data_IF_062234822026
#
_entry.id   IF_062234822026
#
_cell.length_a   1.000
_cell.length_b   1.000
_cell.length_c   1.000
_cell.angle_alpha   90.00
_cell.angle_beta   90.00
_cell.angle_gamma   90.00
#
_symmetry.space_group_name_H-M   'P 1'
#
loop_
_entity.id
_entity.type
_entity.pdbx_description
1 polymer ?
#
# COMPACT_ATOMS: atom_id res chain seq x y z
N UNK A 1 41.52 83.52 -57.88
CA UNK A 1 40.05 83.14 -57.78
C UNK A 1 40.20 81.59 -57.32
N UNK A 2 39.62 81.78 -55.47
CA UNK A 2 39.29 80.54 -55.19
C UNK A 2 40.06 79.51 -55.06
N UNK A 3 40.73 79.34 -53.54
CA UNK A 3 41.71 77.71 -53.26
C UNK A 3 41.09 77.94 -51.89
N UNK A 4 40.56 76.43 -52.23
CA UNK A 4 39.85 75.90 -50.94
C UNK A 4 41.18 75.22 -50.15
N UNK A 5 41.03 75.26 -48.63
CA UNK A 5 41.58 74.87 -47.71
C UNK A 5 40.88 73.27 -47.56
N UNK A 6 41.78 72.51 -47.21
CA UNK A 6 41.42 70.72 -47.07
C UNK A 6 42.08 70.95 -45.55
N UNK A 7 41.05 70.80 -44.71
CA UNK A 7 41.44 70.31 -43.29
C UNK A 7 41.68 68.97 -42.65
N UNK A 8 42.74 68.31 -42.19
CA UNK A 8 43.10 67.48 -41.98
C UNK A 8 42.29 66.76 -40.67
N UNK A 9 41.09 65.82 -41.16
CA UNK A 9 40.69 64.97 -39.67
C UNK A 9 42.00 64.01 -39.20
N UNK A 10 42.18 64.23 -38.32
CA UNK A 10 42.47 63.39 -37.21
C UNK A 10 41.46 61.78 -37.27
N UNK A 11 42.39 60.85 -37.84
CA UNK A 11 41.68 59.38 -37.65
C UNK A 11 41.92 59.11 -35.85
N UNK A 12 41.15 58.76 -35.25
CA UNK A 12 40.71 58.37 -34.05
C UNK A 12 40.98 56.90 -34.20
N UNK A 13 42.28 56.04 -34.09
CA UNK A 13 42.50 54.81 -33.65
C UNK A 13 40.65 54.35 -32.64
N UNK A 14 39.99 53.38 -32.62
CA UNK A 14 39.55 52.85 -31.68
C UNK A 14 39.98 52.35 -30.60
N UNK A 15 40.93 52.62 -29.45
CA UNK A 15 41.41 51.92 -28.38
C UNK A 15 40.84 50.52 -27.81
N UNK A 16 41.37 49.61 -27.52
CA UNK A 16 41.71 48.59 -26.64
C UNK A 16 39.93 48.00 -26.75
N UNK A 17 39.66 46.74 -27.21
CA UNK A 17 39.15 45.69 -26.50
C UNK A 17 39.45 45.79 -25.21
N UNK A 18 38.44 45.79 -24.26
CA UNK A 18 38.96 45.63 -22.74
C UNK A 18 38.81 44.02 -22.61
N UNK A 19 39.90 43.71 -22.04
CA UNK A 19 40.93 42.53 -21.76
C UNK A 19 39.27 41.76 -21.23
N UNK A 20 39.60 40.92 -21.31
CA UNK A 20 38.92 39.39 -20.38
C UNK A 20 38.85 39.70 -19.14
N UNK A 21 37.23 39.78 -19.02
CA UNK A 21 37.64 40.24 -17.19
C UNK A 21 37.69 38.49 -16.90
N UNK A 22 38.35 38.43 -15.88
CA UNK A 22 39.40 37.13 -15.70
C UNK A 22 37.80 35.78 -14.96
N UNK A 23 38.32 35.04 -15.67
CA UNK A 23 36.81 34.26 -15.21
C UNK A 23 36.72 34.13 -13.64
N UNK A 24 36.11 34.34 -12.66
CA UNK A 24 35.84 34.44 -11.55
C UNK A 24 36.44 33.11 -11.61
N UNK A 25 37.58 33.23 -10.03
CA UNK A 25 38.01 31.46 -9.80
C UNK A 25 36.83 30.69 -9.69
N UNK A 26 36.42 29.39 -9.44
CA UNK A 26 35.32 28.97 -8.84
C UNK A 26 35.34 29.28 -7.44
N UNK A 27 34.01 29.51 -6.94
CA UNK A 27 34.07 29.91 -5.44
C UNK A 27 35.04 29.25 -4.35
N UNK A 28 35.30 29.18 -3.70
CA UNK A 28 36.37 28.88 -2.61
C UNK A 28 35.82 27.22 -1.39
N UNK A 29 33.79 27.24 -1.91
CA UNK A 29 33.05 27.13 -1.30
C UNK A 29 32.97 25.23 -1.91
N UNK A 30 33.70 25.08 -2.64
CA UNK A 30 33.39 23.45 -2.75
C UNK A 30 34.04 22.46 -1.92
N UNK A 31 35.51 22.40 -1.54
CA UNK A 31 36.47 21.22 -0.36
C UNK A 31 35.37 21.71 0.68
N UNK A 32 34.91 22.90 1.40
CA UNK A 32 34.41 23.24 2.45
C UNK A 32 32.90 22.34 2.43
N UNK A 33 31.85 22.37 1.52
CA UNK A 33 31.29 21.35 1.24
C UNK A 33 30.92 20.46 1.42
N UNK A 34 32.11 19.67 0.68
CA UNK A 34 32.06 18.39 0.76
C UNK A 34 32.70 17.52 2.20
N UNK A 35 32.90 18.62 3.05
CA UNK A 35 33.91 17.95 4.35
C UNK A 35 32.72 17.97 5.32
N UNK A 36 31.81 18.71 4.70
CA UNK A 36 30.29 18.48 5.85
C UNK A 36 30.16 17.51 6.25
N UNK A 37 29.69 16.98 7.53
CA UNK A 37 29.16 15.79 7.60
C UNK A 37 28.03 15.73 7.84
N UNK A 38 27.35 16.87 8.48
CA UNK A 38 25.61 16.53 8.94
C UNK A 38 25.03 16.35 7.09
N UNK A 39 23.94 15.60 6.89
CA UNK A 39 23.47 15.14 5.66
C UNK A 39 22.70 16.75 5.00
N UNK A 40 21.83 17.51 6.26
CA UNK A 40 20.84 18.22 6.11
C UNK A 40 21.51 19.68 5.90
N UNK A 41 22.25 19.79 6.54
CA UNK A 41 23.70 20.72 6.68
C UNK A 41 23.87 21.28 5.13
N UNK A 42 24.50 19.96 4.76
CA UNK A 42 25.56 20.04 3.72
C UNK A 42 24.24 19.62 2.66
N UNK A 43 22.98 19.61 2.22
CA UNK A 43 21.47 20.01 1.47
C UNK A 43 21.86 21.20 1.08
N UNK A 44 21.31 22.03 2.37
CA UNK A 44 21.17 23.33 2.55
C UNK A 44 22.26 24.16 2.30
N UNK A 45 23.71 24.36 2.36
CA UNK A 45 24.50 25.07 2.04
C UNK A 45 25.05 24.43 0.44
N UNK A 46 25.14 23.37 -0.08
CA UNK A 46 24.60 23.08 -1.58
C UNK A 46 23.99 23.76 -2.23
N UNK A 47 22.38 23.66 -1.55
CA UNK A 47 21.38 24.72 -2.26
C UNK A 47 21.75 26.22 -2.14
N UNK A 48 22.28 26.50 -1.19
CA UNK A 48 22.88 27.95 -1.11
C UNK A 48 23.48 28.34 -2.07
N UNK A 49 24.61 27.38 -2.25
CA UNK A 49 25.38 27.70 -3.18
C UNK A 49 25.36 27.48 -4.88
N UNK A 50 24.14 26.82 -5.12
CA UNK A 50 23.34 26.51 -6.27
C UNK A 50 22.89 28.32 -6.56
N UNK A 51 21.95 28.61 -5.59
CA UNK A 51 21.51 30.04 -6.19
C UNK A 51 22.18 31.12 -6.01
N UNK A 52 24.01 30.77 -5.27
CA UNK A 52 24.86 32.69 -5.69
C UNK A 52 25.38 32.04 -6.94
N UNK A 53 25.41 31.06 -6.99
CA UNK A 53 25.97 30.54 -8.16
C UNK A 53 25.09 30.75 -9.87
N UNK A 54 23.66 30.76 -9.47
CA UNK A 54 22.66 31.29 -10.72
C UNK A 54 22.12 32.47 -10.74
N UNK A 55 22.04 33.25 -9.37
CA UNK A 55 21.91 34.31 -9.43
C UNK A 55 22.74 35.73 -9.83
N UNK A 56 23.67 35.18 -9.87
CA UNK A 56 25.09 36.41 -10.27
C UNK A 56 25.78 36.07 -11.20
N UNK A 57 25.18 34.99 -12.29
CA UNK A 57 25.96 34.77 -13.70
C UNK A 57 25.29 34.48 -14.92
N UNK A 58 25.04 34.86 -16.00
CA UNK A 58 24.33 34.41 -17.02
C UNK A 58 24.71 33.11 -17.46
N UNK A 59 25.71 32.15 -17.13
CA UNK A 59 26.21 30.92 -17.28
C UNK A 59 26.39 30.20 -15.87
N UNK A 60 25.77 29.39 -15.02
CA UNK A 60 26.02 28.59 -14.37
C UNK A 60 27.23 28.03 -14.29
N UNK A 61 28.05 27.63 -12.96
CA UNK A 61 29.49 27.08 -13.49
C UNK A 61 29.05 25.34 -13.00
N UNK A 62 29.27 24.08 -14.21
CA UNK A 62 28.47 22.83 -13.81
C UNK A 62 29.52 22.86 -12.24
N UNK A 63 28.56 21.60 -11.52
CA UNK A 63 29.37 20.87 -10.88
C UNK A 63 29.92 19.52 -11.46
N UNK A 64 31.61 20.06 -11.03
CA UNK A 64 32.96 18.65 -11.38
C UNK A 64 33.86 18.43 -10.14
N UNK A 65 33.87 19.08 -9.39
CA UNK A 65 34.17 18.80 -8.10
C UNK A 65 34.26 17.02 -7.65
N UNK A 66 35.70 16.25 -7.81
CA UNK A 66 34.79 14.41 -7.63
C UNK A 66 34.54 14.30 -6.36
N UNK A 67 35.64 15.36 -5.38
CA UNK A 67 34.62 15.44 -3.71
C UNK A 67 33.40 15.48 -3.06
N UNK A 68 33.04 16.75 -4.09
CA UNK A 68 31.57 17.19 -3.66
C UNK A 68 31.01 15.78 -4.53
N UNK A 69 31.18 15.19 -5.79
CA UNK A 69 30.02 14.62 -6.60
C UNK A 69 30.09 13.34 -5.39
N UNK A 70 31.63 12.57 -4.66
CA UNK A 70 31.39 11.43 -3.72
C UNK A 70 30.66 12.11 -2.04
N UNK A 71 30.48 13.01 -2.17
CA UNK A 71 29.67 13.27 -0.64
C UNK A 71 28.33 13.55 -1.37
N UNK A 72 27.76 14.05 -2.41
CA UNK A 72 26.69 13.80 -3.23
C UNK A 72 26.04 12.37 -2.90
N UNK A 73 26.86 11.78 -3.38
CA UNK A 73 26.40 10.21 -3.72
C UNK A 73 26.91 9.27 -2.40
N UNK A 74 26.86 10.27 -1.27
CA UNK A 74 27.25 9.74 0.25
C UNK A 74 25.88 9.60 0.97
N UNK A 75 24.69 10.91 0.39
CA UNK A 75 23.32 11.10 1.25
C UNK A 75 22.45 9.86 1.00
N UNK A 76 21.65 10.00 1.66
CA UNK A 76 20.86 8.57 2.04
C UNK A 76 19.65 9.18 0.38
N UNK A 77 19.46 7.82 -0.13
CA UNK A 77 18.35 7.75 -1.08
C UNK A 77 17.20 9.53 -0.69
N UNK A 78 16.96 9.34 -0.16
CA UNK A 78 15.54 10.32 0.16
C UNK A 78 16.05 12.09 0.14
N UNK A 79 17.48 12.02 -0.01
CA UNK A 79 18.06 13.35 -0.35
C UNK A 79 19.01 13.34 -1.32
N UNK A 80 19.71 11.91 -1.71
CA UNK A 80 20.12 12.13 -2.80
C UNK A 80 19.04 12.92 -3.96
N UNK A 81 18.52 12.60 -4.13
CA UNK A 81 17.39 12.42 -5.34
C UNK A 81 16.63 13.85 -5.84
N UNK A 82 16.10 14.58 -4.21
CA UNK A 82 16.15 15.90 -4.45
C UNK A 82 16.65 16.91 -4.92
N UNK A 83 18.16 16.67 -3.68
CA UNK A 83 19.39 17.62 -4.14
C UNK A 83 19.86 17.57 -5.95
N UNK A 84 19.95 16.58 -6.45
CA UNK A 84 20.50 16.10 -7.82
C UNK A 84 19.69 16.70 -9.01
N UNK A 85 17.92 17.00 -8.13
CA UNK A 85 17.06 17.32 -9.75
C UNK A 85 17.18 18.98 -9.35
N UNK A 86 17.63 19.88 -7.34
CA UNK A 86 17.75 21.07 -7.64
C UNK A 86 19.20 21.30 -8.33
N UNK A 87 20.39 20.98 -8.56
CA UNK A 87 21.15 20.77 -9.47
C UNK A 87 20.88 20.89 -10.67
N UNK A 88 20.14 20.11 -11.05
CA UNK A 88 19.71 19.80 -12.44
C UNK A 88 18.89 21.25 -13.41
N UNK A 89 17.71 21.68 -12.28
CA UNK A 89 17.47 22.99 -12.60
C UNK A 89 17.68 24.40 -13.54
N UNK A 90 18.89 24.96 -12.26
CA UNK A 90 19.35 25.90 -13.17
C UNK A 90 20.97 25.87 -14.05
N UNK A 91 21.03 24.65 -14.48
CA UNK A 91 21.94 23.92 -15.26
C UNK A 91 23.67 24.11 -14.64
N UNK A 92 23.59 23.81 -13.59
CA UNK A 92 24.72 23.61 -12.48
C UNK A 92 25.09 22.12 -12.66
N UNK A 93 24.33 21.17 -13.20
CA UNK A 93 24.85 19.57 -13.24
C UNK A 93 25.37 19.80 -14.78
N UNK A 94 26.48 19.33 -15.06
CA UNK A 94 27.41 18.93 -16.03
C UNK A 94 26.40 17.05 -17.02
N UNK A 95 26.55 17.23 -18.15
CA UNK A 95 26.38 15.68 -18.46
C UNK A 95 27.41 14.90 -18.18
N UNK A 96 28.40 14.66 -17.99
CA UNK A 96 29.40 14.31 -17.22
C UNK A 96 29.14 13.44 -15.94
N UNK A 97 29.07 14.64 -15.13
CA UNK A 97 27.71 14.44 -13.52
C UNK A 97 27.30 13.04 -14.28
N UNK A 98 26.36 12.90 -15.08
CA UNK A 98 25.10 12.20 -15.20
C UNK A 98 25.90 10.56 -15.25
N UNK A 99 26.85 10.84 -16.00
CA UNK A 99 27.32 9.46 -16.52
C UNK A 99 28.52 9.01 -15.60
N UNK A 100 28.75 9.92 -14.45
CA UNK A 100 29.38 9.35 -13.47
C UNK A 100 29.58 7.76 -12.93
N UNK A 101 30.37 7.53 -12.41
CA UNK A 101 30.54 5.67 -12.19
C UNK A 101 29.66 5.25 -11.13
N UNK A 102 29.62 6.73 -9.75
CA UNK A 102 28.89 6.62 -8.68
C UNK A 102 27.44 7.03 -8.89
N UNK A 103 26.87 8.26 -9.75
CA UNK A 103 26.02 8.91 -9.82
C UNK A 103 24.68 7.58 -10.77
N UNK A 104 25.47 7.31 -11.65
CA UNK A 104 24.52 6.53 -12.45
C UNK A 104 24.24 4.97 -12.10
N UNK A 105 24.85 4.38 -11.14
CA UNK A 105 24.38 3.41 -10.17
C UNK A 105 23.58 3.44 -9.55
N UNK A 106 23.25 5.29 -9.01
CA UNK A 106 22.07 5.46 -8.04
C UNK A 106 21.26 5.55 -8.35
N UNK A 107 21.13 6.01 -9.84
CA UNK A 107 20.04 6.68 -10.63
C UNK A 107 19.02 5.20 -11.22
N UNK A 108 20.38 4.40 -11.10
CA UNK A 108 19.69 3.18 -11.77
C UNK A 108 18.90 2.45 -10.85
N UNK A 109 19.08 2.76 -9.78
CA UNK A 109 18.49 2.21 -8.63
C UNK A 109 16.99 2.90 -8.20
N UNK A 110 16.73 3.94 -9.10
CA UNK A 110 15.05 4.76 -8.84
C UNK A 110 14.36 4.15 -9.49
N UNK A 111 13.21 4.08 -8.73
CA UNK A 111 11.94 3.22 -9.57
C UNK A 111 11.81 4.39 -10.83
N UNK A 112 11.02 3.46 -11.94
CA UNK A 112 10.84 4.10 -13.38
C UNK A 112 10.27 5.17 -13.60
N UNK A 113 9.21 5.16 -12.63
CA UNK A 113 8.19 6.57 -12.63
C UNK A 113 8.62 7.68 -12.02
N UNK A 114 9.24 7.43 -10.70
CA UNK A 114 9.85 8.36 -10.35
C UNK A 114 11.15 8.91 -11.36
N UNK A 115 11.59 8.14 -11.83
CA UNK A 115 13.31 8.50 -12.71
C UNK A 115 12.28 9.37 -14.02
N UNK A 116 11.07 9.24 -14.54
CA UNK A 116 10.78 9.49 -15.93
C UNK A 116 10.00 10.71 -15.39
N UNK A 117 9.15 10.75 -14.11
CA UNK A 117 8.23 11.67 -13.19
C UNK A 117 8.62 12.75 -12.81
N UNK A 118 9.72 12.38 -12.44
CA UNK A 118 10.44 13.82 -11.33
C UNK A 118 11.74 13.79 -11.95
N UNK A 119 12.94 13.40 -12.24
CA UNK A 119 13.98 13.92 -12.78
C UNK A 119 14.16 13.61 -14.17
N UNK A 120 13.91 13.05 -15.14
CA UNK A 120 14.07 13.00 -16.82
C UNK A 120 13.62 14.39 -17.02
N UNK A 121 12.31 14.96 -16.88
CA UNK A 121 11.93 16.20 -16.97
C UNK A 121 13.43 17.38 -16.88
N UNK A 122 14.38 17.56 -15.65
CA UNK A 122 15.13 18.51 -15.54
C UNK A 122 16.55 18.05 -16.49
N UNK A 123 16.66 16.84 -16.54
CA UNK A 123 17.92 16.11 -17.09
C UNK A 123 17.57 16.75 -18.67
N UNK A 124 16.09 16.26 -19.53
CA UNK A 124 15.96 16.87 -20.87
C UNK A 124 16.72 18.35 -20.96
N UNK A 125 16.72 18.96 -19.82
CA UNK A 125 16.96 20.48 -20.19
C UNK A 125 18.81 20.67 -20.66
N UNK A 126 19.69 19.83 -19.94
CA UNK A 126 20.88 19.51 -20.19
C UNK A 126 21.48 20.05 -21.35
N UNK A 127 22.11 21.06 -21.74
CA UNK A 127 22.74 20.80 -23.03
C UNK A 127 23.30 19.65 -23.64
N UNK A 128 23.46 19.02 -24.70
CA UNK A 128 23.73 17.90 -25.13
C UNK A 128 23.01 16.41 -24.59
N UNK A 129 21.92 16.33 -23.71
CA UNK A 129 21.44 14.81 -23.34
C UNK A 129 20.65 14.21 -24.37
N UNK A 130 20.83 13.47 -24.58
CA UNK A 130 19.97 12.25 -25.30
C UNK A 130 19.53 11.20 -24.47
N UNK A 131 18.21 11.37 -24.39
CA UNK A 131 17.45 10.62 -23.35
C UNK A 131 17.72 8.58 -23.93
N UNK A 132 17.75 8.51 -24.93
CA UNK A 132 18.05 6.97 -25.60
C UNK A 132 19.69 6.52 -25.23
N UNK A 133 20.58 7.18 -25.60
CA UNK A 133 21.93 6.85 -24.34
C UNK A 133 22.03 6.57 -22.92
N UNK A 134 21.23 7.79 -22.03
CA UNK A 134 21.16 7.61 -20.64
C UNK A 134 20.34 6.64 -20.63
N UNK A 135 19.32 6.44 -21.33
CA UNK A 135 18.67 5.09 -20.63
C UNK A 135 19.43 4.38 -20.79
N UNK A 136 20.00 3.75 -22.05
CA UNK A 136 20.51 2.90 -22.24
C UNK A 136 21.92 2.37 -21.05
N UNK A 137 22.68 3.60 -21.21
CA UNK A 137 23.51 3.33 -19.92
C UNK A 137 22.95 2.74 -18.69
N UNK A 138 21.85 3.51 -17.90
CA UNK A 138 21.29 3.26 -16.98
C UNK A 138 20.98 1.94 -16.83
N UNK A 139 20.91 1.25 -18.10
CA UNK A 139 19.87 -0.36 -17.89
C UNK A 139 21.43 -0.75 -18.15
N UNK A 140 22.46 -0.90 -18.65
CA UNK A 140 24.16 -1.30 -18.25
C UNK A 140 24.43 -1.51 -16.84
N UNK A 141 23.70 -0.17 -16.47
CA UNK A 141 24.58 0.20 -14.68
C UNK A 141 23.44 -0.97 -14.10
N UNK A 142 22.48 -1.12 -14.43
CA UNK A 142 21.48 -1.77 -13.71
C UNK A 142 21.43 -3.22 -13.99
N UNK A 143 21.98 -4.08 -15.15
CA UNK A 143 22.59 -4.97 -15.49
C UNK A 143 23.87 -5.60 -14.34
N UNK A 144 24.67 -4.27 -14.33
CA UNK A 144 26.14 -4.67 -13.69
C UNK A 144 25.46 -4.76 -12.23
N UNK A 145 24.44 -3.64 -11.50
CA UNK A 145 24.29 -4.44 -10.21
C UNK A 145 24.01 -5.51 -9.96
N UNK A 146 23.20 -6.07 -10.92
CA UNK A 146 22.50 -7.38 -10.83
C UNK A 146 23.34 -8.51 -10.79
N UNK A 147 25.08 -8.64 -11.66
CA UNK A 147 25.41 -9.36 -11.70
C UNK A 147 26.58 -9.47 -10.62
N UNK A 148 26.71 -7.84 -10.28
CA UNK A 148 27.36 -8.27 -9.04
C UNK A 148 27.15 -8.53 -7.48
N UNK A 149 25.54 -8.30 -7.60
CA UNK A 149 24.58 -8.94 -6.26
C UNK A 149 24.54 -10.55 -6.41
N UNK A 150 24.52 -10.96 -7.88
CA UNK A 150 24.65 -12.53 -8.64
C UNK A 150 26.01 -13.02 -8.15
N UNK A 151 27.02 -12.21 -8.31
CA UNK A 151 28.22 -12.49 -7.79
C UNK A 151 29.07 -12.86 -6.04
N UNK A 152 28.54 -11.84 -6.10
CA UNK A 152 29.03 -11.71 -4.45
C UNK A 152 28.02 -12.07 -3.61
N UNK A 153 26.49 -12.73 -3.96
CA UNK A 153 25.56 -13.44 -3.23
C UNK A 153 25.78 -14.26 -2.71
N UNK A 154 24.78 -15.24 -1.92
CA UNK A 154 25.36 -16.79 -1.76
C UNK A 154 23.42 -17.10 -1.80
N UNK A 155 22.94 -17.97 -2.53
CA UNK A 155 21.62 -18.39 -2.30
C UNK A 155 21.43 -18.77 -1.00
N UNK A 156 20.49 -18.74 -0.41
CA UNK A 156 19.80 -19.10 0.78
C UNK A 156 19.37 -20.06 0.65
N UNK A 157 19.47 -21.21 0.64
CA UNK A 157 19.00 -22.92 0.80
C UNK A 157 18.61 -23.64 1.82
N UNK A 158 17.36 -23.71 1.83
CA UNK A 158 16.67 -24.59 3.23
C UNK A 158 16.25 -25.90 3.02
N UNK A 159 16.79 -27.51 3.39
CA UNK A 159 16.51 -28.45 3.27
C UNK A 159 15.31 -28.72 4.13
N UNK A 160 14.01 -28.86 3.51
CA UNK A 160 12.74 -29.17 4.21
C UNK A 160 12.54 -30.47 5.17
N UNK A 161 13.71 -31.39 5.01
CA UNK A 161 13.93 -32.21 6.12
C UNK A 161 14.12 -31.72 7.40
N UNK A 162 15.17 -30.32 7.44
CA UNK A 162 15.39 -29.35 8.88
C UNK A 162 14.08 -28.64 8.94
N UNK A 163 13.21 -28.23 8.61
CA UNK A 163 12.05 -27.89 8.72
C UNK A 163 10.98 -28.22 9.58
N UNK A 164 11.26 -27.54 10.87
CA UNK A 164 9.94 -28.58 11.68
C UNK A 164 8.37 -27.91 11.41
N UNK A 165 7.64 -28.62 11.63
CA UNK A 165 5.72 -28.83 10.81
C UNK A 165 5.74 -27.81 11.80
N UNK A 166 4.70 -26.36 11.81
CA UNK A 166 4.11 -25.81 13.12
C UNK A 166 2.49 -25.42 12.71
N UNK A 167 1.71 -26.03 13.49
CA UNK A 167 0.50 -25.63 12.58
C UNK A 167 0.30 -24.19 12.34
N UNK A 168 -0.91 -23.69 11.86
CA UNK A 168 -1.26 -22.33 11.87
C UNK A 168 -1.86 -21.78 12.71
N UNK A 169 -1.80 -20.67 13.16
CA UNK A 169 -2.79 -20.28 14.62
C UNK A 169 -3.25 -19.18 14.51
N UNK A 170 -4.47 -19.28 15.06
CA UNK A 170 -5.76 -18.47 14.48
C UNK A 170 -5.96 -16.93 15.75
N UNK A 171 -6.07 -15.97 14.85
CA UNK A 171 -6.94 -14.93 15.55
C UNK A 171 -8.30 -15.10 15.68
N UNK A 172 -9.06 -15.62 14.07
CA UNK A 172 -10.39 -16.33 14.18
C UNK A 172 -9.90 -16.85 13.82
N UNK A 173 -10.92 -17.92 13.83
CA UNK A 173 -10.92 -19.43 13.10
C UNK A 173 -12.12 -19.14 12.44
N UNK A 174 -12.09 -19.70 11.20
CA UNK A 174 -10.74 -19.86 10.03
C UNK A 174 -10.23 -18.23 8.96
N UNK A 175 -10.60 -17.39 9.95
CA UNK A 175 -10.84 -16.37 8.65
C UNK A 175 -9.69 -15.30 8.98
N UNK A 176 -9.21 -15.28 9.89
CA UNK A 176 -8.05 -14.54 10.31
C UNK A 176 -7.11 -15.29 11.18
N UNK A 177 -5.70 -15.80 10.58
CA UNK A 177 -4.48 -16.21 10.79
C UNK A 177 -3.62 -15.18 11.52
N UNK A 178 -2.70 -15.59 12.64
CA UNK A 178 -2.02 -15.02 13.24
C UNK A 178 -0.74 -15.08 12.27
N UNK A 179 0.54 -14.30 12.33
CA UNK A 179 1.21 -14.59 11.56
C UNK A 179 1.44 -14.24 9.62
N UNK A 180 0.06 -13.62 9.31
CA UNK A 180 -0.53 -13.87 8.25
C UNK A 180 -1.20 -12.34 8.12
N UNK A 181 -1.26 -11.99 6.30
CA UNK A 181 -1.92 -11.14 5.85
C UNK A 181 -3.40 -11.21 5.57
N UNK A 182 -4.26 -10.44 5.54
CA UNK A 182 -5.54 -10.72 5.49
C UNK A 182 -6.26 -9.41 4.67
N UNK A 183 -6.53 -9.34 3.48
CA UNK A 183 -7.52 -8.36 3.25
C UNK A 183 -9.16 -8.48 3.04
N UNK A 184 -9.70 -7.39 3.44
CA UNK A 184 -10.86 -7.08 4.18
C UNK A 184 -11.82 -6.40 2.86
N UNK A 185 -12.45 -6.64 1.88
CA UNK A 185 -13.14 -5.91 0.76
C UNK A 185 -14.77 -5.75 0.66
N UNK A 186 -15.12 -4.70 0.74
CA UNK A 186 -16.46 -4.38 0.57
C UNK A 186 -16.87 -2.87 0.20
N UNK A 187 -17.76 -2.33 0.04
CA UNK A 187 -18.37 -1.05 -0.17
C UNK A 187 -18.10 -0.42 0.83
N UNK A 188 -18.03 0.75 0.04
CA UNK A 188 -18.11 2.45 1.55
C UNK A 188 -19.41 2.31 2.53
N UNK A 189 -19.02 2.15 3.50
CA UNK A 189 -20.55 2.74 4.64
C UNK A 189 -21.21 1.47 4.85
N UNK A 190 -20.66 -0.34 4.54
CA UNK A 190 -20.75 -1.70 4.62
C UNK A 190 -21.08 -1.78 6.10
N UNK A 191 -20.07 -1.44 6.57
CA UNK A 191 -19.68 -1.81 8.34
C UNK A 191 -18.20 -2.32 8.63
N UNK A 192 -17.00 -2.20 7.36
CA UNK A 192 -15.89 -2.65 7.63
C UNK A 192 -14.75 -2.14 8.75
N UNK A 193 -15.11 -1.17 8.89
CA UNK A 193 -14.32 -0.43 10.18
C UNK A 193 -14.98 -1.08 11.20
N UNK A 194 -16.27 -0.75 11.20
CA UNK A 194 -17.32 -1.45 12.60
C UNK A 194 -17.05 -2.51 13.12
N UNK A 195 -16.44 -4.04 12.20
CA UNK A 195 -16.45 -4.82 12.06
C UNK A 195 -14.99 -5.24 12.80
N UNK A 196 -13.94 -4.49 12.43
CA UNK A 196 -12.50 -4.30 12.78
C UNK A 196 -12.30 -3.76 14.08
N UNK A 197 -13.55 -2.88 14.52
CA UNK A 197 -13.08 -2.33 15.71
C UNK A 197 -13.91 -3.31 17.22
N UNK A 198 -15.16 -3.95 16.14
CA UNK A 198 -15.74 -4.95 17.35
C UNK A 198 -14.52 -6.45 17.79
N UNK A 199 -13.87 -6.52 16.69
CA UNK A 199 -12.51 -7.44 16.61
C UNK A 199 -11.52 -7.01 17.53
N UNK A 200 -11.54 -5.78 17.50
CA UNK A 200 -10.27 -5.37 18.50
C UNK A 200 -10.71 -5.18 19.90
N UNK A 201 -12.10 -4.54 19.89
CA UNK A 201 -13.03 -4.52 21.32
C UNK A 201 -12.65 -5.83 21.93
N UNK A 202 -12.97 -7.02 21.19
CA UNK A 202 -13.23 -8.35 21.55
C UNK A 202 -11.54 -8.80 21.98
N UNK A 203 -11.00 -8.46 21.45
CA UNK A 203 -9.44 -8.84 21.89
C UNK A 203 -9.00 -8.23 22.51
N UNK A 204 -9.54 -7.21 23.35
CA UNK A 204 -8.43 -6.13 24.24
C UNK A 204 -9.35 -6.46 25.61
N UNK A 205 -10.28 -7.21 25.92
CA UNK A 205 -10.94 -7.75 26.74
C UNK A 205 -10.81 -9.58 26.93
N UNK A 206 -10.32 -10.04 25.88
CA UNK A 206 -10.30 -11.38 25.81
C UNK A 206 -12.01 -12.42 25.48
N UNK A 207 -13.14 -11.39 25.13
CA UNK A 207 -14.10 -11.66 24.62
C UNK A 207 -14.38 -12.85 23.52
N UNK A 208 -14.78 -14.16 23.57
CA UNK A 208 -14.35 -14.94 22.17
C UNK A 208 -15.39 -14.28 21.33
N UNK A 209 -15.16 -14.61 19.75
CA UNK A 209 -15.45 -14.45 18.29
C UNK A 209 -16.27 -15.63 18.15
N UNK A 210 -17.59 -15.42 17.26
CA UNK A 210 -18.17 -16.18 16.69
C UNK A 210 -17.19 -17.26 15.99
N UNK A 211 -17.65 -18.52 16.37
CA UNK A 211 -17.65 -19.75 15.61
C UNK A 211 -17.91 -19.95 13.97
N UNK A 212 -17.61 -21.01 13.04
CA UNK A 212 -18.26 -20.95 11.96
C UNK A 212 -19.98 -22.19 12.25
N UNK A 213 -20.63 -21.99 13.12
CA UNK A 213 -21.59 -22.51 13.54
C UNK A 213 -22.52 -20.79 14.40
N UNK A 214 -21.83 -20.13 14.35
CA UNK A 214 -22.23 -18.52 14.65
C UNK A 214 -22.43 -18.57 16.49
N UNK A 215 -22.38 -19.54 16.64
CA UNK A 215 -22.02 -19.50 18.51
C UNK A 215 -21.01 -18.49 18.42
N UNK A 216 -21.07 -17.86 20.15
CA UNK A 216 -19.83 -16.97 20.21
C UNK A 216 -18.70 -17.93 21.33
N UNK A 217 -18.12 -18.87 20.52
CA UNK A 217 -17.13 -19.81 20.97
C UNK A 217 -15.55 -19.99 21.07
N UNK A 218 -14.84 -19.10 19.91
CA UNK A 218 -13.70 -19.12 19.63
C UNK A 218 -12.62 -18.00 20.46
N UNK A 219 -12.18 -18.51 21.53
CA UNK A 219 -11.83 -18.50 22.47
C UNK A 219 -10.49 -16.96 22.01
N UNK A 220 -10.07 -16.20 22.24
CA UNK A 220 -8.83 -15.40 21.70
C UNK A 220 -7.87 -15.69 22.28
N UNK A 221 -7.82 -16.17 23.78
CA UNK A 221 -7.18 -16.07 24.25
C UNK A 221 -6.58 -14.74 25.76
N UNK A 222 -5.96 -14.35 26.23
CA UNK A 222 -5.67 -13.36 26.69
C UNK A 222 -5.95 -12.12 26.18
N UNK A 223 -5.97 -10.54 26.96
CA UNK A 223 -6.36 -9.54 26.45
C UNK A 223 -4.84 -9.05 25.64
N UNK A 224 -5.30 -8.84 24.45
CA UNK A 224 -4.46 -8.46 23.01
C UNK A 224 -4.52 -7.34 23.04
N UNK A 225 -3.64 -6.34 22.47
CA UNK A 225 -2.83 -5.20 21.77
C UNK A 225 -3.60 -5.25 20.72
N UNK A 226 -4.10 -4.11 20.22
CA UNK A 226 -4.60 -3.82 18.62
C UNK A 226 -3.83 -3.03 18.43
N UNK A 227 -3.56 -2.58 17.01
CA UNK A 227 -2.54 -1.77 16.43
C UNK A 227 -3.84 -1.25 15.06
N UNK A 228 -4.11 0.13 15.49
CA UNK A 228 -5.05 0.68 13.86
C UNK A 228 -3.89 1.88 13.84
N UNK A 229 -4.20 2.02 11.99
CA UNK A 229 -3.96 2.61 10.77
C UNK A 229 -4.98 3.20 10.07
N UNK A 230 -5.67 4.29 11.01
CA UNK A 230 -6.90 5.16 10.20
C UNK A 230 -6.88 6.25 9.89
N UNK A 231 -7.46 6.49 8.76
CA UNK A 231 -7.28 8.06 7.95
C UNK A 231 -8.34 8.49 7.39
N UNK A 232 -9.34 7.78 7.71
CA UNK A 232 -10.48 8.30 7.54
C UNK A 232 -11.98 8.80 8.63
N UNK A 233 -10.97 7.83 9.96
CA UNK A 233 -12.40 7.96 10.50
C UNK A 233 -11.70 9.39 11.66
N UNK A 234 -11.63 9.93 12.16
CA UNK A 234 -11.61 11.12 13.55
C UNK A 234 -11.46 10.38 14.53
N UNK A 235 -10.14 10.58 15.55
CA UNK A 235 -10.02 9.57 16.92
C UNK A 235 -11.15 10.08 17.87
N UNK A 236 -11.88 11.78 18.56
CA UNK A 236 -12.19 12.10 19.01
C UNK A 236 -13.59 11.63 19.03
N UNK A 237 -13.83 11.69 17.96
CA UNK A 237 -15.24 12.16 17.84
C UNK A 237 -16.25 10.53 16.67
N UNK A 238 -15.30 10.00 16.17
CA UNK A 238 -15.71 8.56 15.75
C UNK A 238 -15.10 7.35 16.04
N UNK A 239 -13.75 7.25 16.31
CA UNK A 239 -13.06 5.65 16.69
C UNK A 239 -13.20 5.24 17.78
N UNK A 240 -12.82 6.69 19.02
CA UNK A 240 -13.15 6.61 20.52
C UNK A 240 -14.33 6.29 20.60
N UNK A 241 -15.55 6.81 20.56
CA UNK A 241 -17.03 6.51 20.59
C UNK A 241 -17.59 4.45 20.07
N UNK A 242 -17.04 4.30 19.03
CA UNK A 242 -16.90 3.33 18.41
C UNK A 242 -16.34 2.42 19.15
N UNK A 243 -15.39 2.72 19.68
CA UNK A 243 -14.51 1.43 20.59
C UNK A 243 -15.36 1.58 21.77
N UNK A 244 -15.41 2.42 22.56
CA UNK A 244 -16.80 2.43 23.96
C UNK A 244 -17.77 1.82 23.65
N UNK A 245 -18.40 1.72 22.82
CA UNK A 245 -19.47 1.35 22.44
C UNK A 245 -19.71 0.11 22.15
N UNK A 246 -18.53 -0.38 21.39
CA UNK A 246 -18.18 -1.87 21.19
C UNK A 246 -17.47 -2.51 23.19
N UNK A 247 -17.51 -1.52 23.88
CA UNK A 247 -16.97 -2.15 25.10
C UNK A 247 -15.60 -2.61 24.89
N UNK A 248 -14.74 -1.71 23.87
CA UNK A 248 -13.15 -1.80 24.44
C UNK A 248 -12.67 -1.54 25.40
N UNK A 249 -11.68 -1.98 25.91
CA UNK A 249 -10.51 -1.52 26.61
C UNK A 249 -9.53 -0.41 25.94
N UNK A 250 -9.75 0.71 25.97
CA UNK A 250 -9.25 1.42 24.79
C UNK A 250 -7.64 1.77 25.61
N UNK A 251 -7.03 1.49 26.70
CA UNK A 251 -5.57 1.09 26.79
C UNK A 251 -4.73 0.18 25.75
N UNK A 252 -5.27 -0.95 25.34
CA UNK A 252 -5.02 -1.98 24.22
C UNK A 252 -5.20 -1.86 23.00
N UNK A 253 -5.63 -0.06 22.64
CA UNK A 253 -5.99 0.43 21.32
C UNK A 253 -4.84 1.44 21.45
N UNK A 254 -3.92 0.65 20.14
CA UNK A 254 -3.27 2.30 19.62
C UNK A 254 -3.35 2.47 18.27
N UNK A 255 -3.15 3.83 18.34
CA UNK A 255 -3.60 3.92 16.71
C UNK A 255 -1.86 5.05 16.33
N UNK A 256 -1.44 4.45 15.00
CA UNK A 256 -0.35 4.97 14.85
C UNK A 256 -1.04 5.96 13.49
N UNK A 257 -0.62 7.31 13.67
CA UNK A 257 -0.76 8.85 13.22
C UNK A 257 -0.28 8.78 12.05
N UNK A 258 1.56 8.98 12.71
CA UNK A 258 2.37 9.33 12.10
C UNK A 258 3.95 9.09 13.14
N UNK A 259 4.40 9.80 12.44
CA UNK A 259 5.90 9.94 13.27
C UNK A 259 6.69 10.88 13.29
N UNK A 260 7.60 11.22 14.29
CA UNK A 260 8.28 12.56 14.55
C UNK A 260 10.29 12.20 14.34
N UNK A 261 10.52 13.47 13.23
CA UNK A 261 11.84 13.20 13.04
C UNK A 261 12.78 13.99 14.26
N UNK A 262 13.95 13.72 14.44
CA UNK A 262 14.95 14.61 15.17
C UNK A 262 14.60 16.20 15.40
N UNK A 263 13.92 16.44 14.63
CA UNK A 263 13.65 17.84 15.00
C UNK A 263 11.67 18.25 15.37
N UNK A 264 11.63 16.78 15.84
CA UNK A 264 10.04 16.80 16.33
C UNK A 264 9.06 17.28 15.79
N UNK A 265 9.55 17.12 13.97
CA UNK A 265 8.29 17.62 13.19
C UNK A 265 7.23 15.78 13.06
N UNK A 266 6.23 16.23 13.30
CA UNK A 266 5.24 15.45 12.38
C UNK A 266 5.12 14.79 11.27
N UNK A 267 5.77 13.67 10.54
CA UNK A 267 5.28 13.08 9.21
C UNK A 267 4.16 12.06 9.64
N UNK A 268 3.34 12.68 8.22
CA UNK A 268 2.31 11.51 8.10
C UNK A 268 2.94 9.76 7.61
N UNK A 269 2.32 8.81 8.28
CA UNK A 269 3.19 7.41 8.07
C UNK A 269 2.71 6.88 6.38
N UNK A 270 3.49 6.31 6.05
CA UNK A 270 3.34 5.65 4.50
C UNK A 270 4.07 4.40 4.57
N UNK A 271 4.13 3.25 3.72
CA UNK A 271 4.84 1.90 3.70
C UNK A 271 5.82 2.45 3.27
N UNK A 272 6.27 3.68 2.77
CA UNK A 272 7.63 4.03 3.12
C UNK A 272 8.57 3.69 4.05
N UNK A 273 7.87 4.15 5.65
CA UNK A 273 7.95 4.45 6.64
C UNK A 273 7.95 2.79 7.19
N UNK A 274 8.28 1.94 6.77
CA UNK A 274 8.00 0.18 7.36
C UNK A 274 8.64 0.05 8.45
N UNK A 275 9.95 0.95 8.98
CA UNK A 275 10.98 0.56 9.98
C UNK A 275 10.06 1.38 11.35
N UNK A 276 9.39 2.72 10.97
CA UNK A 276 8.12 2.91 11.76
C UNK A 276 7.21 2.17 12.56
N UNK A 277 6.86 1.54 11.87
CA UNK A 277 5.82 0.12 11.81
C UNK A 277 6.56 -0.65 12.62
N UNK A 278 7.54 -1.08 12.55
CA UNK A 278 8.22 -2.28 13.13
C UNK A 278 8.54 -2.25 14.44
N UNK A 279 9.09 -0.62 14.55
CA UNK A 279 9.02 0.06 15.89
C UNK A 279 7.96 -0.25 16.98
N UNK A 280 6.77 0.21 15.72
CA UNK A 280 5.25 0.05 16.85
C UNK A 280 5.16 -1.33 17.65
N UNK A 281 5.66 -2.39 16.59
CA UNK A 281 5.54 -3.88 16.17
C UNK A 281 6.01 -4.35 17.60
N UNK A 282 7.43 -3.52 17.56
CA UNK A 282 8.43 -4.32 18.53
C UNK A 282 7.90 -3.69 20.27
N UNK A 283 7.55 -2.64 20.23
CA UNK A 283 7.31 -1.75 21.25
C UNK A 283 5.62 -2.81 22.20
N UNK A 284 4.94 -2.32 21.44
CA UNK A 284 3.16 -2.83 21.63
C UNK A 284 3.00 -4.27 21.39
N UNK A 285 3.85 -5.41 20.96
CA UNK A 285 3.39 -6.38 20.97
C UNK A 285 1.75 -6.67 19.96
N UNK A 286 1.47 -6.44 19.32
CA UNK A 286 -0.29 -6.30 18.78
C UNK A 286 -0.18 -7.80 18.62
N UNK A 287 -1.58 -8.49 18.77
CA UNK A 287 -2.17 -9.68 18.06
C UNK A 287 -2.24 -9.28 16.79
N UNK A 288 -3.01 -7.94 16.61
CA UNK A 288 -4.07 -7.43 15.14
C UNK A 288 -3.28 -6.18 15.26
N UNK A 289 -3.31 -5.59 13.54
CA UNK A 289 -2.55 -4.40 13.02
C UNK A 289 -4.14 -4.42 11.86
N UNK A 290 -4.87 -3.07 12.27
CA UNK A 290 -5.63 -2.93 10.90
C UNK A 290 -5.05 -1.56 10.16
N UNK A 291 -5.66 -1.59 8.83
CA UNK A 291 -4.96 -0.75 7.81
C UNK A 291 -5.84 -0.30 7.21
N UNK A 292 -6.57 1.18 7.20
CA UNK A 292 -7.98 1.46 7.06
C UNK A 292 -8.12 2.70 6.24
N UNK A 293 -7.85 2.66 5.20
CA UNK A 293 -7.74 1.88 3.81
C UNK A 293 -6.62 1.38 3.60
N UNK A 294 -6.33 0.90 3.11
CA UNK A 294 -4.95 0.22 2.53
C UNK A 294 -3.92 1.35 1.69
N UNK A 295 -4.96 1.61 0.78
CA UNK A 295 -4.83 2.99 -0.57
C UNK A 295 -4.21 4.10 0.42
N UNK A 296 -4.21 4.37 1.42
CA UNK A 296 -4.28 5.83 2.06
C UNK A 296 -2.46 6.14 2.43
N UNK A 297 -1.65 4.26 2.30
CA UNK A 297 -0.31 4.11 3.31
C UNK A 297 0.68 3.87 2.23
N UNK A 298 0.15 3.56 0.59
CA UNK A 298 0.44 3.52 0.07
C UNK A 298 1.86 4.35 -0.69
N UNK A 299 1.38 5.35 -0.55
CA UNK A 299 2.98 6.69 -0.51
C UNK A 299 2.88 7.42 -1.98
N UNK A 300 3.29 8.60 -2.11
CA UNK A 300 3.66 9.26 -2.98
C UNK A 300 4.21 8.34 -4.14
N UNK A 301 3.63 8.08 -5.73
CA UNK A 301 4.26 7.50 -6.47
C UNK A 301 4.03 5.72 -6.54
N UNK A 302 3.34 5.34 -6.01
CA UNK A 302 3.03 4.03 -6.08
C UNK A 302 1.81 3.71 -6.39
N UNK A 303 1.46 3.08 -7.90
CA UNK A 303 0.65 3.21 -8.55
C UNK A 303 -0.29 1.34 -8.15
N UNK A 304 -1.36 1.74 -7.60
CA UNK A 304 -1.94 0.42 -6.39
C UNK A 304 -2.37 -0.42 -7.78
N UNK A 305 -2.62 -0.29 -9.08
CA UNK A 305 -2.57 -0.86 -10.37
C UNK A 305 -1.83 -1.35 -10.93
N UNK A 306 -0.88 -1.52 -10.52
CA UNK A 306 0.84 -2.45 -10.82
C UNK A 306 1.62 -3.14 -9.55
N UNK A 307 1.26 -4.13 -10.18
CA UNK A 307 1.82 -5.25 -9.49
C UNK A 307 3.15 -5.11 -8.66
N UNK A 308 3.90 -5.08 -9.90
CA UNK A 308 5.35 -4.59 -9.57
C UNK A 308 5.63 -3.05 -8.39
N UNK A 309 4.70 -2.62 -8.01
CA UNK A 309 5.05 -1.84 -7.55
C UNK A 309 4.36 -1.47 -6.17
N UNK A 310 3.22 -2.42 -5.94
CA UNK A 310 2.27 -2.97 -4.71
C UNK A 310 2.91 -4.18 -3.73
N UNK A 311 3.50 -5.21 -4.67
CA UNK A 311 3.86 -6.41 -4.66
C UNK A 311 5.13 -6.57 -3.27
N UNK A 312 6.21 -5.17 -3.36
CA UNK A 312 7.04 -5.34 -2.60
C UNK A 312 6.75 -4.96 -1.16
N UNK A 313 5.86 -3.84 -1.08
CA UNK A 313 5.13 -3.43 0.11
C UNK A 313 4.43 -4.51 1.13
N UNK A 314 3.80 -4.87 0.36
CA UNK A 314 2.83 -6.04 0.65
C UNK A 314 4.04 -7.13 1.87
N UNK A 315 4.61 -7.45 0.76
CA UNK A 315 6.01 -8.73 0.86
C UNK A 315 6.55 -8.39 2.27
N UNK A 316 6.86 -6.49 2.45
CA UNK A 316 7.34 -6.53 4.01
C UNK A 316 6.23 -6.71 5.02
N UNK A 317 5.21 -6.08 4.43
CA UNK A 317 3.79 -6.15 5.46
C UNK A 317 3.64 -7.63 6.53
N UNK A 318 3.59 -8.61 4.65
CA UNK A 318 3.92 -9.95 5.15
C UNK A 318 4.95 -10.60 6.23
N UNK A 319 6.45 -10.10 5.85
CA UNK A 319 7.52 -10.35 6.75
C UNK A 319 7.33 -10.01 8.03
N UNK A 320 6.69 -8.65 8.11
CA UNK A 320 6.21 -7.40 9.90
C UNK A 320 5.35 -8.81 10.65
N UNK A 321 4.18 -9.05 9.72
CA UNK A 321 3.38 -10.01 10.76
C UNK A 321 3.77 -11.71 11.03
N UNK A 322 4.89 -12.22 9.92
CA UNK A 322 5.11 -13.42 10.23
C UNK A 322 6.46 -13.59 11.55
N UNK A 323 7.34 -12.15 11.28
CA UNK A 323 7.98 -11.85 12.32
C UNK A 323 8.00 -11.55 14.04
N UNK A 324 6.53 -10.50 14.17
CA UNK A 324 6.00 -10.54 15.14
C UNK A 324 4.51 -11.37 15.73
N UNK A 325 4.61 -12.16 14.69
CA UNK A 325 3.12 -13.18 15.14
C UNK A 325 1.82 -12.54 15.22
N UNK A 326 1.61 -11.53 14.78
CA UNK A 326 -0.04 -10.26 14.81
C UNK A 326 -0.61 -10.61 13.01
N UNK A 327 -1.85 -10.74 13.20
CA UNK A 327 -2.34 -10.26 11.81
C UNK A 327 -2.28 -9.18 11.64
N UNK A 328 -2.03 -9.11 10.26
CA UNK A 328 -2.36 -7.60 9.78
C UNK A 328 -3.59 -7.87 8.59
N UNK A 329 -4.20 -6.56 8.76
CA UNK A 329 -5.74 -6.63 7.94
C UNK A 329 -5.94 -5.37 7.36
N UNK A 330 -6.21 -5.77 6.02
CA UNK A 330 -6.13 -4.48 5.41
C UNK A 330 -7.29 -4.14 4.44
N UNK A 331 -8.01 -2.92 5.12
CA UNK A 331 -9.42 -2.76 4.46
C UNK A 331 -9.05 -2.53 2.67
N UNK A 332 -9.87 -2.53 2.34
CA UNK A 332 -9.85 -2.08 0.53
C UNK A 332 -11.46 -1.53 0.07
N UNK A 333 -11.63 -0.57 -0.46
CA UNK A 333 -12.57 -0.42 -0.91
C UNK A 333 -12.73 -1.07 -2.42
N UNK A 334 -14.01 -1.47 -2.87
CA UNK A 334 -14.14 -1.71 -4.37
C UNK A 334 -13.90 -0.82 -5.28
N UNK A 335 -13.07 -1.24 -6.60
CA UNK A 335 -13.05 -0.52 -7.86
C UNK A 335 -14.70 0.02 -8.83
N UNK A 336 -14.81 1.53 -8.65
CA UNK A 336 -16.53 1.16 -9.17
C UNK A 336 -16.99 0.82 -10.53
N UNK A 337 -16.39 0.25 -11.17
CA UNK A 337 -16.20 -0.44 -12.18
C UNK A 337 -16.57 -2.10 -12.52
N UNK A 338 -16.70 -2.36 -11.43
CA UNK A 338 -16.45 -4.29 -11.32
C UNK A 338 -18.50 -4.90 -10.81
N UNK A 339 -18.74 -3.86 -10.95
CA UNK A 339 -20.54 -5.20 -11.22
C UNK A 339 -20.13 -6.15 -12.21
N UNK A 340 -20.42 -7.26 -11.15
CA UNK A 340 -20.84 -8.71 -12.13
C UNK A 340 -19.29 -9.53 -12.13
N UNK A 341 -18.46 -8.49 -10.75
CA UNK A 341 -17.22 -9.70 -11.36
C UNK A 341 -17.06 -10.79 -10.03
N UNK A 342 -16.55 -11.57 -10.02
CA UNK A 342 -15.62 -12.59 -8.72
C UNK A 342 -15.20 -11.60 -7.41
N UNK A 343 -16.20 -12.08 -6.39
CA UNK A 343 -15.90 -11.43 -5.52
C UNK A 343 -14.18 -11.22 -5.11
N UNK A 344 -13.15 -12.06 -5.52
CA UNK A 344 -11.97 -12.31 -5.23
C UNK A 344 -11.44 -11.39 -5.71
N UNK A 345 -12.30 -10.40 -7.05
CA UNK A 345 -11.55 -9.26 -8.13
C UNK A 345 -12.25 -7.95 -7.60
N UNK A 346 -13.24 -7.79 -6.86
CA UNK A 346 -13.82 -6.65 -6.65
C UNK A 346 -12.86 -5.37 -5.98
N UNK A 347 -12.56 -5.91 -5.05
CA UNK A 347 -11.47 -4.68 -4.61
C UNK A 347 -10.87 -3.92 -5.28
N UNK A 348 -10.75 -2.43 -5.26
CA UNK A 348 -9.60 -1.15 -5.83
C UNK A 348 -7.88 -2.16 -5.72
N UNK A 349 -7.99 -1.99 -7.14
CA UNK A 349 -6.25 -1.82 -6.92
C UNK A 349 -5.69 -3.40 -8.05
N UNK A 350 -4.51 -3.67 -8.30
CA UNK A 350 -4.25 -4.62 -8.34
C UNK A 350 -4.53 -6.29 -7.76
N UNK A 351 -5.04 -7.12 -8.56
CA UNK A 351 -5.09 -8.51 -8.35
C UNK A 351 -4.17 -9.33 -7.33
N UNK A 352 -3.13 -8.42 -7.48
CA UNK A 352 -1.62 -9.14 -6.09
C UNK A 352 -1.89 -8.51 -5.32
N UNK A 353 -2.93 -7.30 -4.86
CA UNK A 353 -3.18 -7.30 -3.55
C UNK A 353 -4.07 -8.35 -2.55
N UNK A 354 -5.29 -8.64 -3.37
CA UNK A 354 -5.57 -10.09 -2.80
C UNK A 354 -4.66 -11.33 -2.81
N UNK A 355 -4.03 -11.44 -3.89
CA UNK A 355 -2.90 -12.47 -4.24
C UNK A 355 -2.22 -12.57 -2.85
N UNK A 356 -1.44 -11.57 -2.51
CA UNK A 356 -0.22 -11.27 -1.28
C UNK A 356 -0.79 -12.02 -0.02
N UNK A 357 -1.87 -11.70 0.21
CA UNK A 357 -2.93 -11.80 1.49
C UNK A 357 -3.19 -13.91 1.88
N UNK A 358 -3.18 -14.19 2.77
CA UNK A 358 -3.63 -15.76 2.64
C UNK A 358 -4.72 -16.12 2.71
N UNK A 359 -5.90 -14.88 3.72
CA UNK A 359 -7.37 -14.93 4.07
C UNK A 359 -7.67 -13.43 3.42
N UNK A 360 -8.87 -13.85 2.40
CA UNK A 360 -9.81 -12.79 1.87
C UNK A 360 -11.00 -12.96 2.32
N UNK A 361 -11.43 -11.63 2.74
CA UNK A 361 -13.13 -11.14 3.53
C UNK A 361 -13.54 -10.41 2.64
N UNK A 362 -14.72 -10.66 2.38
CA UNK A 362 -15.30 -9.61 1.98
C UNK A 362 -17.20 -9.53 2.41
N UNK A 363 -17.49 -8.40 2.66
CA UNK A 363 -18.28 -8.05 3.62
C UNK A 363 -19.12 -7.37 2.47
N UNK A 364 -20.88 -7.47 2.58
CA UNK A 364 -21.91 -7.39 1.54
C UNK A 364 -23.27 -7.16 2.93
N UNK A 365 -24.25 -6.56 2.40
CA UNK A 365 -25.14 -6.17 2.69
C UNK A 365 -26.59 -7.38 2.79
N UNK A 366 -27.00 -7.76 3.32
CA UNK A 366 -27.87 -9.48 3.57
C UNK A 366 -28.95 -8.85 2.72
N UNK A 367 -29.54 -9.54 1.59
CA UNK A 367 -30.06 -9.06 0.37
C UNK A 367 -31.79 -8.55 1.23
N UNK A 368 -31.93 -9.37 2.04
CA UNK A 368 -33.05 -9.50 2.70
C UNK A 368 -33.43 -8.18 3.90
N UNK A 369 -32.23 -8.25 4.59
CA UNK A 369 -32.41 -7.27 5.85
C UNK A 369 -31.09 -6.18 5.73
N UNK A 370 -31.37 -4.93 5.00
CA UNK A 370 -30.65 -3.71 5.20
C UNK A 370 -30.01 -3.55 6.62
N UNK A 371 -30.32 -3.78 7.61
CA UNK A 371 -29.73 -3.31 8.81
C UNK A 371 -28.64 -4.57 9.24
N UNK A 372 -28.56 -5.73 8.19
CA UNK A 372 -27.80 -6.78 8.35
C UNK A 372 -26.68 -6.90 7.78
N UNK A 373 -25.01 -7.01 7.76
CA UNK A 373 -24.52 -6.64 7.02
C UNK A 373 -23.57 -8.70 7.04
N UNK A 374 -22.94 -9.00 6.24
CA UNK A 374 -22.45 -10.08 5.89
C UNK A 374 -21.15 -10.12 5.90
N UNK A 375 -19.94 -10.95 6.64
CA UNK A 375 -18.77 -11.29 6.29
C UNK A 375 -18.46 -12.70 5.83
N UNK A 376 -18.37 -13.07 4.86
CA UNK A 376 -17.96 -14.18 3.92
C UNK A 376 -16.02 -13.91 3.67
N UNK A 377 -16.16 -15.27 3.18
CA UNK A 377 -14.58 -15.65 2.96
C UNK A 377 -14.21 -16.16 1.74
N UNK A 378 -13.65 -14.64 0.62
CA UNK A 378 -13.71 -14.70 -0.61
C UNK A 378 -12.44 -15.57 -0.98
N UNK A 379 -11.39 -15.99 0.05
CA UNK A 379 -9.95 -16.90 -0.19
C UNK A 379 -9.80 -16.98 1.42
N UNK A 380 -9.00 -18.40 0.96
CA UNK A 380 -8.21 -19.35 1.98
C UNK A 380 -6.95 -19.76 1.14
N UNK A 381 -6.06 -19.83 1.87
CA UNK A 381 -4.82 -20.43 1.14
C UNK A 381 -4.32 -21.43 1.77
N UNK A 382 -4.46 -21.40 4.10
CA UNK A 382 -3.95 -22.00 4.63
C UNK A 382 -5.03 -23.06 5.83
N UNK A 383 -6.39 -22.50 5.35
CA UNK A 383 -7.38 -23.46 5.82
C UNK A 383 -8.95 -23.44 5.00
N UNK A 384 -9.79 -24.10 5.58
CA UNK A 384 -11.40 -24.34 4.78
C UNK A 384 -11.81 -22.96 4.67
N UNK A 385 -12.99 -22.91 4.05
CA UNK A 385 -13.56 -21.44 4.04
C UNK A 385 -14.65 -21.75 5.16
N UNK A 386 -14.55 -20.45 5.49
CA UNK A 386 -15.14 -20.36 6.68
C UNK A 386 -17.03 -20.46 6.53
N UNK A 387 -18.00 -20.54 7.00
CA UNK A 387 -19.25 -20.23 6.67
C UNK A 387 -19.19 -18.05 6.77
N UNK A 388 -20.50 -17.94 5.97
CA UNK A 388 -20.65 -16.60 6.04
C UNK A 388 -21.44 -16.06 7.80
N UNK A 389 -20.74 -15.29 8.26
CA UNK A 389 -21.26 -14.61 9.90
C UNK A 389 -21.71 -13.04 9.28
N UNK A 390 -22.90 -13.12 10.18
CA UNK A 390 -23.56 -12.13 10.22
C UNK A 390 -23.61 -10.98 11.73
N UNK A 391 -23.29 -9.74 10.96
CA UNK A 391 -23.79 -8.92 12.14
C UNK A 391 -24.60 -8.15 11.95
N UNK A 392 -25.54 -7.22 12.53
CA UNK A 392 -26.02 -6.11 12.92
C UNK A 392 -25.62 -4.68 13.09
N UNK A 393 -25.77 -3.60 12.37
CA UNK A 393 -25.12 -2.40 12.33
C UNK A 393 -26.95 -1.33 12.94
N UNK A 394 -27.83 -1.76 13.46
CA UNK A 394 -29.18 -0.78 13.44
C UNK A 394 -28.60 0.01 14.92
N UNK A 395 -29.20 1.08 14.29
CA UNK A 395 -29.02 2.32 15.73
C UNK A 395 -27.23 2.35 15.98
N UNK A 396 -26.90 2.09 15.25
CA UNK A 396 -25.00 1.96 15.31
C UNK A 396 -24.29 1.46 16.35
N UNK A 397 -25.25 0.05 16.81
CA UNK A 397 -24.49 -0.84 17.83
C UNK A 397 -24.44 -1.81 17.04
N UNK A 398 -22.88 -2.53 17.10
CA UNK A 398 -23.14 -3.75 16.54
C UNK A 398 -23.61 -5.15 17.28
N UNK A 399 -24.07 -6.30 16.84
CA UNK A 399 -24.40 -7.45 17.28
C UNK A 399 -23.84 -8.13 16.69
N UNK A 400 -23.65 -9.72 16.77
CA UNK A 400 -23.38 -11.07 15.64
C UNK A 400 -24.92 -11.57 15.80
N UNK A 401 -24.99 -11.74 14.18
CA UNK A 401 -26.65 -12.38 13.68
C UNK A 401 -26.31 -13.33 13.72
N UNK A 402 -25.65 -14.53 14.14
CA UNK A 402 -25.27 -15.71 13.68
C UNK A 402 -24.32 -15.85 11.94
N UNK A 403 -25.11 -16.96 11.45
CA UNK A 403 -24.40 -17.40 10.40
C UNK A 403 -25.28 -17.49 8.80
N UNK A 404 -24.95 -17.55 8.00
CA UNK A 404 -25.49 -17.60 6.31
C UNK A 404 -24.99 -18.46 5.97
N UNK A 405 -26.22 -18.89 4.84
CA UNK A 405 -25.43 -20.42 3.70
C UNK A 405 -24.76 -19.72 2.05
N UNK A 406 -25.26 -17.97 2.30
CA UNK A 406 -24.29 -17.32 1.25
C UNK A 406 -23.01 -17.47 1.04
N UNK A 407 -22.40 -17.90 -0.17
CA UNK A 407 -20.90 -18.00 -0.31
C UNK A 407 -20.76 -16.07 -0.42
N UNK A 408 -19.37 -16.05 -0.66
CA UNK A 408 -18.92 -14.49 -0.80
C UNK A 408 -19.14 -14.45 -2.39
N UNK A 409 -18.85 -15.45 -3.31
CA UNK A 409 -19.44 -15.69 -4.86
C UNK A 409 -20.75 -15.46 -5.21
N UNK A 410 -21.87 -15.76 -4.24
CA UNK A 410 -23.28 -15.28 -4.18
C UNK A 410 -23.45 -14.13 -3.87
N UNK A 411 -22.71 -13.55 -2.82
CA UNK A 411 -22.78 -12.31 -2.18
C UNK A 411 -22.48 -10.69 -3.35
N UNK A 412 -21.48 -11.85 -3.93
CA UNK A 412 -20.83 -10.66 -4.88
C UNK A 412 -21.46 -10.24 -6.61
N UNK A 413 -22.59 -11.46 -6.59
CA UNK A 413 -23.76 -11.75 -7.73
C UNK A 413 -22.80 -11.58 -8.96
N UNK A 414 -21.98 -12.90 -8.63
CA UNK A 414 -21.20 -13.21 -10.00
C UNK A 414 -21.51 -13.76 -11.43
N UNK A 415 -23.21 -13.59 -11.40
CA UNK A 415 -23.60 -13.90 -12.54
C UNK A 415 -23.88 -15.48 -12.81
N UNK A 416 -22.90 -16.14 -12.18
CA UNK A 416 -22.71 -17.64 -12.28
C UNK A 416 -23.52 -18.16 -11.16
N UNK A 417 -24.36 -18.02 -10.39
CA UNK A 417 -25.48 -18.85 -9.27
C UNK A 417 -26.43 -18.24 -9.01
N UNK A 418 -27.22 -18.64 -8.83
CA UNK A 418 -28.67 -18.18 -8.25
C UNK A 418 -28.78 -16.62 -7.67
N UNK A 419 -29.22 -16.29 -8.37
CA UNK A 419 -29.95 -15.05 -7.17
C UNK A 419 -29.97 -15.07 -6.08
N UNK A 420 -28.92 -14.20 -4.89
CA UNK A 420 -29.19 -14.48 -3.71
C UNK A 420 -30.44 -14.25 -3.07
N UNK A 421 -31.42 -13.57 -3.72
CA UNK A 421 -32.50 -13.29 -3.29
C UNK A 421 -33.17 -14.57 -3.06
N UNK A 422 -33.46 -15.07 -4.39
CA UNK A 422 -33.96 -16.31 -5.05
C UNK A 422 -33.58 -17.70 -4.38
N UNK A 423 -32.00 -17.62 -4.34
CA UNK A 423 -31.64 -18.83 -3.56
C UNK A 423 -31.95 -18.31 -1.52
N UNK A 424 -32.08 -17.15 -0.84
CA UNK A 424 -32.52 -17.31 0.43
C UNK A 424 -34.07 -17.66 0.62
N UNK A 425 -34.75 -16.88 -0.52
CA UNK A 425 -36.34 -17.59 -0.42
C UNK A 425 -36.57 -18.86 -0.20
N UNK A 426 -35.34 -19.56 -1.48
CA UNK A 426 -35.52 -21.67 -1.47
C UNK A 426 -35.34 -22.32 -0.35
N UNK A 427 -34.22 -21.14 0.27
CA UNK A 427 -33.59 -22.03 1.38
C UNK A 427 -34.84 -21.67 2.56
N UNK A 428 -35.19 -20.31 3.22
CA UNK A 428 -36.48 -20.35 4.34
C UNK A 428 -37.61 -21.00 3.75
N UNK A 429 -37.99 -21.22 2.55
CA UNK A 429 -38.95 -22.34 1.96
C UNK A 429 -38.84 -23.86 2.43
N UNK A 430 -37.69 -24.46 2.15
CA UNK A 430 -37.79 -24.95 2.38
C UNK A 430 -37.58 -25.49 3.88
N UNK A 431 -36.66 -24.95 4.87
CA UNK A 431 -36.70 -24.78 6.13
C UNK A 431 -37.98 -25.24 6.52
N UNK A 432 -39.06 -23.75 6.22
CA UNK A 432 -40.30 -24.14 6.80
C UNK A 432 -40.85 -25.28 6.79
N UNK A 433 -40.55 -26.08 5.50
CA UNK A 433 -41.63 -26.91 5.25
C UNK A 433 -40.99 -28.35 5.09
N UNK A 434 -39.76 -28.58 5.88
CA UNK A 434 -38.91 -29.50 6.70
C UNK A 434 -38.79 -29.67 7.97
N UNK A 435 -39.77 -28.81 8.58
CA UNK A 435 -39.23 -28.07 10.04
C UNK A 435 -40.11 -29.11 10.76
N UNK A 436 -40.96 -30.10 10.17
CA UNK A 436 -41.27 -31.31 11.23
C UNK A 436 -40.26 -32.64 11.00
N UNK A 437 -39.25 -32.49 10.31
CA UNK A 437 -37.97 -33.73 10.04
C UNK A 437 -38.68 -35.00 9.58
N UNK A 438 -40.35 -34.25 9.12
CA UNK A 438 -40.67 -36.12 8.14
C UNK A 438 -39.64 -35.90 6.57
N UNK A 439 -39.58 -37.21 6.08
CA UNK A 439 -38.92 -37.18 4.58
C UNK A 439 -40.38 -36.76 3.43
N UNK A 440 -39.94 -35.85 2.80
CA UNK A 440 -40.69 -35.93 1.80
C UNK A 440 -40.13 -36.11 0.31
N UNK A 441 -41.08 -36.49 -0.61
CA UNK A 441 -40.52 -36.65 -1.68
C UNK A 441 -39.97 -35.31 -2.54
N UNK A 442 -38.91 -35.23 -3.25
CA UNK A 442 -38.43 -34.42 -3.86
C UNK A 442 -39.18 -33.80 -5.02
N UNK A 443 -40.13 -34.79 -5.90
CA UNK A 443 -41.08 -34.48 -6.62
C UNK A 443 -42.17 -33.28 -6.34
N UNK A 444 -42.59 -33.71 -5.00
CA UNK A 444 -43.84 -33.14 -4.26
C UNK A 444 -43.06 -31.42 -3.86
N UNK A 445 -41.72 -31.71 -3.19
CA UNK A 445 -41.16 -30.60 -3.11
C UNK A 445 -40.97 -29.78 -4.19
N UNK A 446 -40.65 -30.04 -5.29
CA UNK A 446 -40.86 -29.22 -6.29
C UNK A 446 -42.31 -28.63 -6.81
N UNK A 447 -43.68 -29.28 -6.49
CA UNK A 447 -44.52 -29.19 -7.29
C UNK A 447 -45.28 -27.93 -6.31
N UNK A 448 -44.72 -28.29 -5.27
CA UNK A 448 -45.39 -27.45 -3.83
C UNK A 448 -44.60 -26.00 -4.36
N UNK A 449 -43.25 -26.00 -4.37
CA UNK A 449 -42.04 -24.90 -4.71
C UNK A 449 -42.40 -23.98 -5.76
N UNK A 450 -43.05 -24.87 -7.07
CA UNK A 450 -43.98 -23.77 -8.06
C UNK A 450 -44.71 -23.74 -7.60
N UNK A 451 -45.99 -23.86 -7.21
CA UNK A 451 -47.47 -23.25 -6.55
C UNK A 451 -47.46 -22.22 -5.60
N UNK A 452 -45.93 -22.33 -4.66
CA UNK A 452 -45.38 -21.11 -4.28
C UNK A 452 -44.21 -20.38 -5.01
N UNK A 453 -44.65 -20.44 -6.10
CA UNK A 453 -44.10 -18.97 -7.07
C UNK A 453 -42.10 -19.11 -7.01
N UNK A 454 -41.98 -20.02 -6.08
CA UNK A 454 -40.21 -20.72 -6.55
C UNK A 454 -40.02 -21.40 -7.84
N UNK A 455 -38.63 -20.57 -8.38
CA UNK A 455 -38.25 -20.55 -9.62
C UNK A 455 -37.31 -22.26 -9.64
N UNK A 456 -38.13 -22.88 -10.21
CA UNK A 456 -36.97 -24.51 -10.65
C UNK A 456 -35.81 -24.59 -10.39
N UNK A 457 -35.17 -23.90 -11.03
CA UNK A 457 -33.73 -23.65 -11.29
C UNK A 457 -32.98 -23.55 -9.99
N UNK A 458 -33.42 -22.77 -8.78
CA UNK A 458 -32.94 -22.72 -7.65
C UNK A 458 -32.95 -23.89 -7.34
N UNK A 459 -34.16 -24.59 -7.07
CA UNK A 459 -34.22 -26.00 -6.52
C UNK A 459 -33.23 -26.80 -6.82
N UNK A 460 -33.00 -27.27 -8.40
CA UNK A 460 -32.29 -28.26 -8.64
C UNK A 460 -30.66 -27.93 -8.71
N UNK A 461 -30.53 -26.78 -8.42
CA UNK A 461 -29.07 -26.61 -8.17
C UNK A 461 -28.53 -26.66 -6.72
N UNK A 462 -29.83 -27.26 -5.44
CA UNK A 462 -29.22 -27.20 -4.38
C UNK A 462 -29.34 -28.45 -4.16
N UNK A 463 -30.34 -29.43 -4.81
CA UNK A 463 -30.15 -30.99 -4.52
C UNK A 463 -28.86 -31.32 -5.11
N UNK A 464 -28.42 -30.87 -5.94
CA UNK A 464 -26.79 -31.01 -6.73
C UNK A 464 -25.71 -30.94 -5.69
N UNK A 465 -26.00 -30.07 -4.95
CA UNK A 465 -25.14 -29.94 -4.17
C UNK A 465 -25.25 -30.46 -2.64
N UNK A 466 -26.14 -31.01 -2.57
CA UNK A 466 -26.60 -31.88 -1.13
C UNK A 466 -26.00 -33.34 -1.49
N UNK A 467 -25.92 -33.56 -2.60
CA UNK A 467 -25.66 -35.00 -3.09
C UNK A 467 -24.04 -34.91 -3.11
N UNK A 468 -23.10 -33.80 -3.41
CA UNK A 468 -22.02 -33.72 -3.50
C UNK A 468 -20.73 -33.71 -1.83
N UNK A 469 -22.30 -33.30 -1.27
CA UNK A 469 -21.76 -33.50 0.18
C UNK A 469 -21.96 -34.47 1.35
N UNK A 470 -22.53 -35.16 0.72
CA UNK A 470 -22.68 -37.03 1.24
C UNK A 470 -21.36 -37.64 0.75
#
# INVERSE_FOLDING_TARGET
MSTDHFATTDVVTPDASPAPLDAPEAPPYTATLAAIEDDDTFCEDLLEWVRANTNCRPNPVPLEDADLIARLCALPDHRFTPTLIALAKPDCLSLDVLFDERILPRLARMRRGHLRGTFLPYARQLQGFVEGDFLRELRQAQREQHANRAATGSPVVISMDTVTRTPVTWLWWPYIALGKLAMLDGDPGIGKTLLMTQIAASLSKSYPLPDQDGTVAFATGGPHVTVMLSTEDGLEDTLKPRLEDAGADCAKIKVLTGWKDAGDAVHAFSFQDMPMLEQVLQKEDPRLVVIDPIQAYLGSGVDMHRANETRPLLDALRRLADQYQCAIVCIRHPAKSTQGGKALHRGLGSVDLIGAARTGLFVEQHPLHPAIAMVAQSKSNIGPLGRTVMFSKAGGQFEWCGVSRLSAEMMAGSGRGPDPYAFLEAVCWLERRLEDGLPVSSVLLREEAEEDGLSFPTLASQEQRAENLR
#
